data_IF_579730127745
#
_entry.id   IF_579730127745
#
_cell.length_a   1.000
_cell.length_b   1.000
_cell.length_c   1.000
_cell.angle_alpha   90.00
_cell.angle_beta   90.00
_cell.angle_gamma   90.00
#
_symmetry.space_group_name_H-M   'P 1'
#
loop_
_entity.id
_entity.type
_entity.pdbx_description
1 polymer ?
#
# COMPACT_ATOMS: atom_id res chain seq x y z
N UNK A 1 -5.70 -34.39 -6.40
CA UNK A 1 -4.85 -33.02 -5.49
C UNK A 1 -6.52 -32.73 -5.18
N UNK A 2 -6.72 -32.99 -4.29
CA UNK A 2 -7.86 -32.08 -3.24
C UNK A 2 -8.04 -30.52 -3.27
N UNK A 3 -9.16 -30.03 -4.51
CA UNK A 3 -9.28 -29.01 -4.65
C UNK A 3 -9.46 -28.45 -2.96
N UNK A 4 -8.89 -27.17 -2.94
CA UNK A 4 -9.14 -26.74 -1.35
C UNK A 4 -10.22 -25.50 -2.27
N UNK A 5 -11.43 -25.94 -0.76
CA UNK A 5 -12.67 -24.89 -1.47
C UNK A 5 -12.17 -22.80 -1.29
N UNK A 6 -12.56 -22.77 -2.28
CA UNK A 6 -12.18 -21.10 -2.47
C UNK A 6 -12.52 -20.55 -1.03
N UNK A 7 -11.17 -19.94 -0.12
CA UNK A 7 -11.96 -19.47 1.06
C UNK A 7 -12.02 -17.83 0.63
N UNK A 8 -12.97 -17.34 1.27
CA UNK A 8 -13.55 -15.84 1.17
C UNK A 8 -12.43 -14.66 2.10
N UNK A 9 -12.07 -14.03 1.62
CA UNK A 9 -11.07 -13.11 2.17
C UNK A 9 -12.26 -11.47 2.82
N UNK A 10 -12.80 -11.87 2.57
CA UNK A 10 -13.68 -10.29 2.69
C UNK A 10 -14.16 -10.49 3.66
N UNK A 11 -14.65 -11.65 4.54
CA UNK A 11 -15.77 -11.47 5.63
C UNK A 11 -14.25 -11.92 7.04
N UNK A 12 -13.23 -12.06 6.57
CA UNK A 12 -11.46 -12.23 7.79
C UNK A 12 -12.03 -13.63 8.25
N UNK A 13 -13.00 -14.73 8.29
CA UNK A 13 -13.34 -15.73 8.83
C UNK A 13 -12.00 -16.84 8.08
N UNK A 14 -11.34 -16.50 7.24
CA UNK A 14 -10.00 -17.34 6.71
C UNK A 14 -8.76 -17.63 7.84
N UNK A 15 -8.63 -16.27 8.67
CA UNK A 15 -7.91 -16.38 9.94
C UNK A 15 -8.74 -17.75 11.01
N UNK A 16 -9.71 -18.10 10.82
CA UNK A 16 -9.80 -19.09 11.87
C UNK A 16 -9.92 -20.18 11.16
N UNK A 17 -9.81 -20.37 10.10
CA UNK A 17 -9.74 -21.53 9.08
C UNK A 17 -9.20 -22.88 9.62
N UNK A 18 -9.29 -23.98 10.04
CA UNK A 18 -8.11 -24.99 10.68
C UNK A 18 -7.00 -25.31 9.29
N UNK A 19 -7.52 -25.58 7.87
CA UNK A 19 -6.96 -25.90 6.90
C UNK A 19 -5.94 -24.48 6.44
N UNK A 20 -6.25 -23.40 6.76
CA UNK A 20 -5.27 -22.33 6.71
C UNK A 20 -4.20 -21.98 7.80
N UNK A 21 -4.42 -22.58 8.91
CA UNK A 21 -3.56 -22.33 9.77
C UNK A 21 -2.93 -23.52 9.95
N UNK A 22 -3.15 -24.96 9.46
CA UNK A 22 -1.88 -25.34 9.29
C UNK A 22 -1.12 -25.78 8.24
N UNK A 23 -1.47 -25.36 7.10
CA UNK A 23 -0.84 -24.63 5.92
C UNK A 23 0.43 -23.42 5.91
N UNK A 24 -0.45 -22.07 6.68
CA UNK A 24 0.35 -21.43 7.13
C UNK A 24 1.49 -21.72 7.76
N UNK A 25 1.34 -22.37 9.33
CA UNK A 25 2.15 -23.04 9.65
C UNK A 25 3.52 -23.79 9.25
N UNK A 26 3.29 -25.22 8.78
CA UNK A 26 3.59 -25.74 7.85
C UNK A 26 5.14 -25.17 6.94
N UNK A 27 4.21 -24.36 6.40
CA UNK A 27 5.12 -23.23 5.65
C UNK A 27 6.28 -22.35 6.27
N UNK A 28 5.35 -21.84 7.32
CA UNK A 28 6.77 -21.09 8.33
C UNK A 28 8.04 -21.74 8.96
N UNK A 29 7.49 -22.78 9.56
CA UNK A 29 8.63 -23.99 10.16
C UNK A 29 9.31 -24.66 8.70
N UNK A 30 8.98 -24.69 8.04
CA UNK A 30 9.72 -24.90 6.68
C UNK A 30 10.83 -24.10 6.43
N UNK A 31 9.95 -22.60 6.47
CA UNK A 31 11.03 -21.43 5.82
C UNK A 31 12.24 -20.83 7.36
N UNK A 32 11.94 -21.75 8.33
CA UNK A 32 12.79 -21.23 9.11
C UNK A 32 13.99 -22.59 9.47
N UNK A 33 13.16 -23.38 8.93
CA UNK A 33 14.11 -25.04 9.05
C UNK A 33 15.44 -25.06 7.78
N UNK A 34 14.69 -24.53 7.15
CA UNK A 34 15.72 -24.08 5.68
C UNK A 34 16.32 -22.61 5.88
N UNK A 35 16.16 -21.85 6.41
CA UNK A 35 17.09 -20.51 7.22
C UNK A 35 18.53 -21.10 7.98
N UNK A 36 17.63 -21.79 9.24
CA UNK A 36 18.99 -22.37 9.81
C UNK A 36 19.64 -23.71 9.17
N UNK A 37 19.18 -24.17 8.24
CA UNK A 37 20.69 -25.07 7.36
C UNK A 37 21.54 -23.78 6.82
N UNK A 38 21.51 -22.69 6.45
CA UNK A 38 22.25 -21.81 6.35
C UNK A 38 22.83 -20.36 7.29
N UNK A 39 22.03 -20.42 8.23
CA UNK A 39 22.79 -19.69 9.83
C UNK A 39 22.40 -20.48 10.65
N UNK A 40 22.98 -21.57 11.39
CA UNK A 40 22.98 -22.31 11.80
C UNK A 40 22.72 -21.38 13.64
N UNK A 41 23.47 -20.25 13.26
CA UNK A 41 23.49 -19.84 14.68
C UNK A 41 22.37 -19.36 15.34
N UNK A 42 20.61 -19.30 14.34
CA UNK A 42 19.71 -19.05 14.20
C UNK A 42 18.93 -19.56 15.24
N UNK A 43 18.94 -20.49 15.31
CA UNK A 43 18.42 -22.30 15.67
C UNK A 43 17.93 -22.02 17.20
N UNK A 44 17.27 -22.15 17.59
CA UNK A 44 16.64 -22.25 19.23
C UNK A 44 16.18 -20.18 19.86
N UNK A 45 17.00 -19.52 18.63
CA UNK A 45 17.08 -18.48 18.96
C UNK A 45 15.65 -17.39 18.54
N UNK A 46 14.83 -17.90 17.85
CA UNK A 46 13.61 -17.41 17.16
C UNK A 46 12.61 -16.91 18.64
N UNK A 47 12.53 -15.74 18.92
CA UNK A 47 11.60 -14.88 20.03
C UNK A 47 10.11 -14.74 20.03
N UNK A 48 10.04 -14.80 18.34
CA UNK A 48 9.04 -14.08 18.05
C UNK A 48 8.92 -14.69 16.66
N UNK A 49 7.60 -15.02 16.04
CA UNK A 49 7.48 -15.39 14.34
C UNK A 49 6.18 -15.22 14.13
N UNK A 50 5.92 -14.20 13.47
CA UNK A 50 4.81 -13.93 12.24
C UNK A 50 4.94 -14.42 10.81
N UNK A 51 4.58 -14.91 10.06
CA UNK A 51 3.81 -15.03 8.94
C UNK A 51 2.44 -14.60 8.60
N UNK A 52 2.85 -13.83 7.15
CA UNK A 52 1.60 -13.03 5.85
C UNK A 52 2.01 -14.34 5.04
N UNK A 53 0.58 -14.29 4.90
CA UNK A 53 -0.11 -15.19 2.86
C UNK A 53 -0.51 -14.27 2.34
N UNK A 54 -0.75 -14.86 1.24
CA UNK A 54 -1.75 -13.71 -0.15
C UNK A 54 -3.39 -13.49 0.72
N UNK A 55 -3.65 -14.39 1.22
CA UNK A 55 -5.40 -13.93 2.01
C UNK A 55 -4.72 -12.91 2.69
N UNK A 56 -3.73 -12.96 3.32
CA UNK A 56 -3.06 -11.64 4.63
C UNK A 56 -3.26 -10.47 3.65
N UNK A 57 -2.57 -10.39 2.65
CA UNK A 57 -1.98 -9.54 1.68
C UNK A 57 -3.37 -8.89 0.85
N UNK A 58 -4.16 -9.76 0.32
CA UNK A 58 -5.52 -9.39 0.21
C UNK A 58 -6.58 -8.46 1.45
N UNK A 59 -6.21 -8.68 2.39
CA UNK A 59 -7.03 -8.06 3.39
C UNK A 59 -6.65 -7.03 3.69
N UNK A 60 -5.25 -7.13 3.88
CA UNK A 60 -4.55 -5.53 4.71
C UNK A 60 -4.57 -4.64 3.01
N UNK A 61 -4.50 -4.87 1.92
CA UNK A 61 -4.19 -4.21 0.81
C UNK A 61 -5.02 -3.88 -0.31
N UNK A 62 -6.29 -4.55 -0.10
CA UNK A 62 -7.41 -5.18 -0.90
C UNK A 62 -7.01 -5.59 -1.99
N UNK A 63 -5.59 -5.82 -2.61
CA UNK A 63 -4.91 -6.37 -3.58
C UNK A 63 -5.41 -7.57 -3.98
N UNK A 64 -6.21 -7.83 -5.01
CA UNK A 64 -6.68 -9.16 -5.57
C UNK A 64 -5.96 -10.28 -5.67
N UNK A 65 -5.83 -11.32 -4.99
CA UNK A 65 -5.44 -12.59 -4.92
C UNK A 65 -4.15 -12.70 -4.41
N UNK A 66 -3.75 -11.19 -3.14
CA UNK A 66 -2.90 -10.74 -2.44
C UNK A 66 -1.24 -10.33 -3.36
N UNK A 67 -1.96 -9.81 -4.81
CA UNK A 67 -0.93 -9.74 -5.84
C UNK A 67 -0.43 -8.47 -5.09
N UNK A 68 1.69 -8.87 -4.83
CA UNK A 68 1.76 -7.59 -3.74
C UNK A 68 2.60 -6.35 -5.18
N UNK A 69 2.52 -6.51 -6.24
CA UNK A 69 2.87 -5.67 -7.30
C UNK A 69 1.45 -5.36 -8.33
N UNK A 70 0.79 -5.09 -7.94
CA UNK A 70 -0.71 -5.06 -8.45
C UNK A 70 -0.69 -6.06 -9.84
N UNK A 71 -1.62 -4.99 -11.04
CA UNK A 71 -1.94 -5.88 -12.12
C UNK A 71 -0.67 -7.19 -12.81
N UNK A 72 -0.37 -7.87 -13.42
CA UNK A 72 0.44 -8.69 -13.99
C UNK A 72 1.35 -8.19 -14.53
N UNK A 73 3.05 -8.71 -14.56
CA UNK A 73 4.00 -7.87 -15.14
C UNK A 73 4.03 -8.85 -16.06
N UNK A 74 3.51 -8.64 -17.10
CA UNK A 74 4.30 -9.42 -18.66
C UNK A 74 4.48 -8.35 -19.39
N UNK A 75 5.05 -8.77 -20.77
CA UNK A 75 5.72 -8.18 -21.49
C UNK A 75 4.25 -6.48 -22.38
N UNK A 76 3.10 -7.62 -22.49
CA UNK A 76 1.84 -6.76 -22.77
C UNK A 76 1.77 -5.61 -21.85
N UNK A 77 2.00 -5.49 -20.45
CA UNK A 77 1.45 -4.79 -19.67
C UNK A 77 2.62 -4.16 -18.70
N UNK A 78 3.59 -3.53 -19.65
CA UNK A 78 4.44 -2.86 -18.91
C UNK A 78 4.32 -1.74 -19.88
N UNK A 79 5.48 -0.86 -19.21
CA UNK A 79 5.93 0.87 -19.64
C UNK A 79 4.79 1.29 -20.17
N UNK A 80 4.57 1.59 -21.56
CA UNK A 80 3.36 2.12 -21.93
C UNK A 80 2.16 1.31 -22.43
N UNK A 81 2.12 0.15 -21.77
CA UNK A 81 1.32 -1.17 -22.02
C UNK A 81 0.16 -0.67 -20.60
N UNK A 82 0.86 -0.36 -19.88
CA UNK A 82 0.14 -0.24 -18.09
C UNK A 82 -0.74 0.91 -18.34
N UNK A 83 -1.73 0.85 -17.05
CA UNK A 83 -2.56 1.94 -17.10
C UNK A 83 -1.75 3.10 -16.99
N UNK A 84 -2.28 4.61 -17.21
CA UNK A 84 -1.48 5.81 -16.76
C UNK A 84 -2.56 6.35 -15.90
N UNK A 85 -2.54 7.98 -15.61
CA UNK A 85 -3.43 8.91 -15.09
C UNK A 85 -4.82 8.68 -15.34
N UNK A 86 -4.60 9.17 -16.73
CA UNK A 86 -6.24 9.52 -17.84
C UNK A 86 -6.96 8.45 -17.51
N UNK A 87 -8.08 8.17 -17.40
CA UNK A 87 -9.20 6.96 -17.36
C UNK A 87 -10.14 7.98 -18.93
N UNK A 88 -11.03 7.18 -19.64
CA UNK A 88 -11.54 7.54 -20.54
C UNK A 88 -13.28 8.49 -19.67
N UNK A 89 -13.44 7.89 -18.51
CA UNK A 89 -14.57 8.31 -17.78
C UNK A 89 -13.67 9.85 -16.92
N UNK A 90 -14.58 10.59 -16.92
CA UNK A 90 -14.03 12.43 -16.57
C UNK A 90 -13.96 12.23 -15.60
N UNK A 91 -13.26 13.16 -14.86
CA UNK A 91 -13.15 13.24 -13.61
C UNK A 91 -12.33 11.54 -12.70
N UNK A 92 -12.34 10.46 -13.06
CA UNK A 92 -11.82 9.58 -12.86
C UNK A 92 -9.96 9.02 -13.49
N UNK A 93 -9.17 9.00 -12.41
CA UNK A 93 -7.98 8.93 -12.55
C UNK A 93 -7.72 7.72 -11.87
N UNK A 94 -6.32 6.90 -12.29
CA UNK A 94 -5.76 6.29 -11.29
C UNK A 94 -4.28 6.15 -11.23
N UNK A 95 -3.79 5.76 -9.78
CA UNK A 95 -2.24 5.63 -9.38
C UNK A 95 -2.04 4.80 -8.52
N UNK A 96 -1.05 4.56 -8.06
CA UNK A 96 -0.64 3.35 -7.64
C UNK A 96 0.11 2.54 -8.65
N UNK A 97 0.42 1.17 -7.64
CA UNK A 97 1.08 0.17 -7.81
C UNK A 97 0.62 -0.94 -9.09
N UNK A 98 -0.30 -0.89 -9.83
CA UNK A 98 -0.97 -1.07 -10.73
C UNK A 98 -0.96 0.35 -12.07
N UNK A 99 -0.38 1.01 -12.35
CA UNK A 99 -0.24 2.10 -13.24
C UNK A 99 1.16 2.37 -13.58
N UNK A 100 1.71 3.34 -14.57
CA UNK A 100 2.57 3.64 -15.22
C UNK A 100 3.63 4.46 -13.75
N UNK A 101 4.87 4.19 -13.28
CA UNK A 101 5.67 3.58 -14.00
C UNK A 101 5.82 2.15 -13.93
N UNK A 102 4.99 1.63 -12.96
CA UNK A 102 4.93 -0.13 -12.51
C UNK A 102 4.94 -0.40 -11.10
N UNK A 103 5.13 -1.41 -10.21
CA UNK A 103 5.30 -1.17 -9.02
C UNK A 103 6.84 -1.16 -8.45
N UNK A 104 6.59 -0.93 -7.00
CA UNK A 104 7.83 -0.35 -6.42
C UNK A 104 6.85 0.87 -5.28
N UNK A 105 8.12 1.10 -4.12
CA UNK A 105 7.45 2.27 -3.70
C UNK A 105 8.28 3.58 -4.48
N UNK A 106 9.17 3.31 -5.38
CA UNK A 106 9.10 4.64 -6.17
C UNK A 106 8.25 4.32 -7.38
N UNK A 107 7.77 3.58 -7.78
CA UNK A 107 6.91 3.67 -9.01
C UNK A 107 5.65 3.99 -8.78
N UNK A 108 5.36 3.51 -7.50
CA UNK A 108 4.29 3.94 -7.05
C UNK A 108 4.08 5.83 -6.51
N UNK A 109 5.23 6.12 -5.91
CA UNK A 109 5.26 7.69 -5.68
C UNK A 109 5.33 8.26 -6.89
N UNK A 110 5.77 8.05 -7.79
CA UNK A 110 6.28 8.59 -9.33
C UNK A 110 4.52 8.36 -9.92
N UNK A 111 3.70 7.33 -10.06
CA UNK A 111 2.49 7.32 -10.19
C UNK A 111 1.57 8.47 -10.11
N UNK A 112 1.72 8.38 -8.39
CA UNK A 112 0.98 9.41 -7.53
C UNK A 112 1.05 11.04 -8.33
N UNK A 113 2.71 11.18 -8.98
CA UNK A 113 3.36 12.32 -8.92
C UNK A 113 2.72 12.88 -10.52
N UNK A 114 2.61 11.52 -11.14
CA UNK A 114 2.01 12.09 -12.32
C UNK A 114 0.73 11.98 -12.18
N UNK A 115 -0.42 11.33 -11.87
CA UNK A 115 -1.61 11.77 -11.49
C UNK A 115 -2.06 12.79 -11.36
N UNK A 116 -1.50 13.27 -9.99
CA UNK A 116 -1.57 14.93 -9.55
C UNK A 116 -1.46 15.66 -10.42
N UNK A 117 -0.60 15.84 -11.16
CA UNK A 117 -0.18 16.56 -12.45
C UNK A 117 -1.01 16.03 -13.27
N UNK A 118 -1.23 15.19 -14.08
CA UNK A 118 -2.92 14.89 -14.82
C UNK A 118 -3.96 15.95 -14.30
N UNK A 119 -4.08 15.75 -12.86
CA UNK A 119 -5.18 16.52 -12.62
C UNK A 119 -5.11 18.33 -12.82
N UNK A 120 -3.92 18.38 -12.17
CA UNK A 120 -3.63 19.65 -12.19
C UNK A 120 -3.33 20.44 -13.55
N UNK A 121 -3.28 19.74 -14.30
CA UNK A 121 -2.37 20.21 -15.92
C UNK A 121 -1.33 20.99 -15.74
N UNK A 122 -0.40 20.62 -14.86
CA UNK A 122 1.25 20.80 -14.57
C UNK A 122 2.12 19.19 -14.89
N UNK A 123 3.72 19.52 -15.36
CA UNK A 123 4.40 18.61 -15.00
C UNK A 123 5.35 18.87 -14.11
N UNK A 124 4.12 18.21 -12.98
CA UNK A 124 4.81 17.63 -11.44
C UNK A 124 6.06 16.84 -11.51
N UNK A 125 6.43 16.22 -12.11
CA UNK A 125 7.48 15.29 -12.79
C UNK A 125 8.76 15.90 -12.69
N UNK A 126 8.80 17.22 -13.85
CA UNK A 126 9.64 18.00 -13.59
C UNK A 126 10.31 18.90 -12.14
N UNK A 127 9.22 19.29 -12.05
CA UNK A 127 9.26 20.08 -10.65
C UNK A 127 9.41 19.47 -9.65
N UNK A 128 9.16 18.00 -9.64
CA UNK A 128 9.92 17.43 -8.50
C UNK A 128 11.48 16.87 -8.72
N UNK A 129 12.02 16.11 -10.08
CA UNK A 129 13.35 16.36 -10.57
C UNK A 129 14.14 17.04 -10.20
N UNK A 130 13.68 18.51 -10.33
CA UNK A 130 14.01 20.22 -10.06
C UNK A 130 14.11 20.38 -8.54
N UNK A 131 14.25 19.31 -7.56
CA UNK A 131 14.19 19.32 -6.39
C UNK A 131 13.19 20.29 -5.64
N UNK A 132 11.97 21.11 -6.64
CA UNK A 132 11.08 21.47 -6.03
C UNK A 132 10.10 20.91 -5.32
N UNK A 133 9.51 21.93 -4.02
CA UNK A 133 8.44 21.06 -3.07
C UNK A 133 7.12 20.91 -4.41
N UNK A 134 6.67 20.19 -3.99
CA UNK A 134 5.07 19.82 -5.03
C UNK A 134 4.13 20.23 -4.21
N UNK A 135 4.27 20.62 -2.57
CA UNK A 135 3.73 21.10 -1.62
C UNK A 135 4.41 22.26 -0.95
N UNK A 136 3.27 23.13 -0.50
CA UNK A 136 3.88 23.90 0.27
C UNK A 136 4.49 23.84 1.64
N UNK A 137 5.58 24.61 1.96
CA UNK A 137 5.91 24.02 3.35
C UNK A 137 4.86 24.42 4.65
N UNK A 138 4.64 23.48 5.54
CA UNK A 138 4.20 23.24 6.33
C UNK A 138 2.39 22.75 6.12
N UNK A 139 2.42 21.79 4.71
CA UNK A 139 1.15 21.57 4.54
C UNK A 139 1.20 20.04 4.97
N UNK A 140 2.34 19.43 5.09
CA UNK A 140 1.78 18.43 6.11
C UNK A 140 1.26 18.56 7.71
N UNK A 141 0.44 17.65 8.23
CA UNK A 141 -0.02 17.43 9.47
C UNK A 141 0.96 17.33 10.60
N UNK A 142 1.69 18.14 11.57
CA UNK A 142 2.43 17.67 12.74
C UNK A 142 1.73 16.58 13.50
N UNK A 143 2.74 15.61 13.10
CA UNK A 143 2.24 14.29 14.24
C UNK A 143 1.83 14.80 15.37
N UNK A 144 0.82 14.18 16.23
CA UNK A 144 0.37 14.63 17.44
C UNK A 144 1.16 13.73 18.07
N UNK A 145 2.36 14.69 19.66
CA UNK A 145 2.81 13.78 20.56
C UNK A 145 2.93 12.83 20.96
N UNK A 146 1.10 12.03 21.39
CA UNK A 146 0.99 11.01 21.85
C UNK A 146 0.46 10.06 20.54
N UNK A 147 0.77 10.06 19.32
CA UNK A 147 0.63 9.51 18.34
C UNK A 147 1.64 8.44 18.70
N UNK A 148 0.94 7.10 19.28
CA UNK A 148 1.37 5.58 18.99
C UNK A 148 1.15 4.91 18.06
N UNK A 149 1.92 4.27 16.76
CA UNK A 149 1.47 3.67 15.54
C UNK A 149 1.14 2.32 16.19
N UNK A 150 1.47 1.76 17.39
CA UNK A 150 1.09 0.62 17.54
C UNK A 150 -0.19 0.31 17.57
N UNK A 151 -0.47 1.49 18.77
CA UNK A 151 -1.99 1.43 19.28
C UNK A 151 -3.33 1.29 17.92
N UNK A 152 -2.83 2.81 16.94
CA UNK A 152 -3.41 2.78 15.98
C UNK A 152 -3.74 1.72 15.17
N UNK A 153 -2.97 0.64 15.11
CA UNK A 153 -2.70 -0.29 14.07
C UNK A 153 -3.26 -1.57 14.39
N UNK A 154 -3.93 -1.83 15.66
CA UNK A 154 -4.65 -2.92 16.49
C UNK A 154 -6.05 -3.17 15.90
N UNK A 155 -6.29 -4.17 15.41
CA UNK A 155 -7.35 -4.58 15.36
C UNK A 155 -8.72 -4.13 16.56
N UNK A 156 -9.63 -3.54 16.51
CA UNK A 156 -10.22 -2.80 17.66
C UNK A 156 -10.18 -1.68 18.37
N UNK A 157 -9.01 -0.81 17.97
CA UNK A 157 -8.71 0.37 18.82
C UNK A 157 -9.06 1.56 17.50
N UNK A 158 -9.41 1.28 16.49
CA UNK A 158 -10.12 2.05 15.68
C UNK A 158 -11.53 2.72 16.81
N UNK A 159 -10.97 3.42 16.95
CA UNK A 159 -12.21 4.18 17.38
C UNK A 159 -13.19 4.87 15.97
N UNK A 160 -14.32 4.72 15.92
CA UNK A 160 -15.10 5.37 14.69
C UNK A 160 -15.07 6.63 14.45
N UNK A 161 -13.46 7.25 14.15
CA UNK A 161 -13.24 9.00 14.22
C UNK A 161 -14.49 9.29 13.16
N UNK A 162 -15.06 9.96 13.35
CA UNK A 162 -16.27 10.60 12.62
C UNK A 162 -15.41 10.77 11.45
N UNK A 163 -15.89 10.36 10.08
CA UNK A 163 -14.99 11.14 8.88
C UNK A 163 -15.29 12.92 8.35
N UNK A 164 -16.07 13.79 9.46
CA UNK A 164 -15.59 15.13 9.76
C UNK A 164 -14.78 15.39 10.19
N UNK A 165 -14.61 14.75 11.51
CA UNK A 165 -13.33 14.84 12.33
C UNK A 165 -11.53 14.82 11.88
N UNK A 166 -11.79 13.90 10.72
CA UNK A 166 -10.54 13.46 10.17
C UNK A 166 -10.32 14.96 8.63
N UNK A 167 -11.19 15.72 8.71
CA UNK A 167 -11.14 16.28 7.57
C UNK A 167 -11.65 17.68 8.12
N UNK A 168 -11.85 17.84 9.21
CA UNK A 168 -12.19 19.13 9.77
C UNK A 168 -11.13 19.66 11.27
N UNK A 169 -10.06 18.85 10.94
CA UNK A 169 -8.52 19.72 11.28
C UNK A 169 -8.28 20.63 10.56
N UNK A 170 -7.96 21.68 10.57
CA UNK A 170 -8.02 22.84 9.70
C UNK A 170 -6.87 22.90 9.13
N UNK A 171 -6.33 22.27 7.92
CA UNK A 171 -5.88 22.13 6.85
C UNK A 171 -6.00 23.71 6.51
N UNK A 172 -6.13 24.76 6.71
CA UNK A 172 -6.22 25.79 5.54
C UNK A 172 -5.46 25.69 4.85
N UNK A 173 -5.51 25.23 3.53
CA UNK A 173 -5.37 25.45 2.53
C UNK A 173 -5.52 26.47 2.08
N UNK A 174 -4.32 27.26 2.56
CA UNK A 174 -3.84 28.82 2.39
C UNK A 174 -3.61 28.87 0.61
N UNK A 175 -4.57 29.76 -0.31
CA UNK A 175 -4.57 29.76 -1.75
C UNK A 175 -3.10 30.48 -1.90
N UNK A 176 -2.19 30.11 -2.43
CA UNK A 176 -1.43 31.20 -2.37
C UNK A 176 -1.91 32.68 -3.28
N UNK A 177 -1.32 33.79 -3.08
CA UNK A 177 -1.74 34.42 -3.81
C UNK A 177 -1.01 34.64 -5.18
N UNK A 178 -1.72 35.06 -6.20
CA UNK A 178 -0.91 35.16 -7.36
C UNK A 178 -0.04 36.39 -7.55
N UNK A 179 1.02 36.51 -7.31
CA UNK A 179 2.09 37.46 -7.98
C UNK A 179 2.24 37.16 -9.22
N UNK A 180 1.43 38.16 -10.25
CA UNK A 180 1.67 38.50 -11.15
C UNK A 180 3.40 39.47 -11.05
N UNK A 181 3.80 38.21 -12.22
CA UNK A 181 5.34 38.95 -12.41
C UNK A 181 5.61 38.74 -13.76
#
# INVERSE_FOLDING_TARGET
MGGATPMTTRDHDYAADETYQRVKKSLTDAMIDRATTVLPEIEGRVVHQEAATPLTQERYTQSTQGASYGIEMNTHQMALARPGPKTSIRGLYLAGASCRPGPTTEGVLLSGIYTAGAILGRDLHRDFRNGRYLVPEGTLPSTRSDFDPLAYSRVGARKRTDPDELLSSPAEIRTPAVTDG
#
